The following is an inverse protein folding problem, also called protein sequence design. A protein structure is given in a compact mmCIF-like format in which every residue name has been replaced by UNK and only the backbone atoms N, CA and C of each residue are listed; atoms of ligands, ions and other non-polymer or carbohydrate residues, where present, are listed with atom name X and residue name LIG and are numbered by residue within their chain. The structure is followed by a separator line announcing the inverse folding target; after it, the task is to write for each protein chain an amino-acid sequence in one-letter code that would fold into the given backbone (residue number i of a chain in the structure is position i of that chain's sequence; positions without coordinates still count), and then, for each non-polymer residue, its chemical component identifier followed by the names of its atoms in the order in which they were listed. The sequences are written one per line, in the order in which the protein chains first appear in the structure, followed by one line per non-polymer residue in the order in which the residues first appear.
data_IF_921164411254
#
_entry.id   IF_921164411254
#
_cell.length_a   1.000
_cell.length_b   1.000
_cell.length_c   1.000
_cell.angle_alpha   90.00
_cell.angle_beta   90.00
_cell.angle_gamma   90.00
#
_symmetry.space_group_name_H-M   'P 1'
#
loop_
_entity.id
_entity.type
_entity.pdbx_description
1 polymer ?
#
# COMPACT_ATOMS: atom_id res chain seq x y z
N UNK A 1 -29.58 -31.79 27.02
CA UNK A 1 -29.90 -30.86 27.37
C UNK A 1 -28.96 -29.88 26.51
N UNK A 2 -28.73 -29.68 25.25
CA UNK A 2 -28.01 -29.16 24.45
C UNK A 2 -28.59 -27.73 24.62
N UNK A 3 -27.72 -26.88 25.08
CA UNK A 3 -27.27 -24.85 24.61
C UNK A 3 -26.76 -25.02 22.91
N UNK A 4 -27.99 -24.81 22.94
CA UNK A 4 -27.69 -24.17 21.23
C UNK A 4 -27.14 -22.63 20.75
N UNK A 5 -25.80 -22.13 20.99
CA UNK A 5 -25.74 -21.07 21.14
C UNK A 5 -25.95 -20.76 19.58
N UNK A 6 -27.15 -19.44 19.46
CA UNK A 6 -27.47 -18.85 18.13
C UNK A 6 -26.17 -17.53 18.32
N UNK A 7 -25.67 -17.83 16.89
CA UNK A 7 -24.16 -16.89 16.56
C UNK A 7 -24.97 -15.99 15.28
N UNK A 8 -25.91 -15.31 15.87
CA UNK A 8 -26.77 -14.06 14.98
C UNK A 8 -26.24 -12.92 15.50
N UNK A 9 -25.74 -12.70 16.63
CA UNK A 9 -25.31 -11.31 16.96
C UNK A 9 -23.33 -11.20 16.85
N UNK A 10 -23.37 -10.29 16.00
CA UNK A 10 -22.23 -9.66 15.58
C UNK A 10 -21.76 -8.82 16.53
N UNK A 11 -20.48 -8.90 17.15
CA UNK A 11 -19.60 -8.48 18.15
C UNK A 11 -19.71 -6.77 17.57
N UNK A 12 -20.51 -5.47 18.31
CA UNK A 12 -20.19 -4.35 17.98
C UNK A 12 -18.97 -4.15 19.15
N UNK A 13 -17.95 -3.79 18.94
CA UNK A 13 -16.86 -3.26 19.03
C UNK A 13 -16.95 -1.57 18.99
N UNK A 14 -17.55 -0.84 20.46
CA UNK A 14 -17.45 0.64 20.74
C UNK A 14 -16.18 1.21 20.83
N UNK A 15 -15.45 1.56 19.96
CA UNK A 15 -14.77 2.58 19.86
C UNK A 15 -15.40 4.01 21.24
N UNK A 16 -14.39 4.40 22.08
CA UNK A 16 -14.80 5.29 23.21
C UNK A 16 -15.28 6.97 22.17
N UNK A 17 -15.12 6.78 21.07
CA UNK A 17 -15.61 8.38 20.16
C UNK A 17 -16.61 8.12 19.42
N UNK A 18 -17.73 7.22 19.64
CA UNK A 18 -18.79 7.45 19.06
C UNK A 18 -19.46 6.71 17.58
N UNK A 19 -17.99 6.29 16.59
CA UNK A 19 -18.59 6.06 15.64
C UNK A 19 -18.54 4.20 15.57
N UNK A 20 -19.42 3.72 14.94
CA UNK A 20 -19.51 2.03 14.65
C UNK A 20 -18.68 1.80 13.71
N UNK A 21 -17.60 0.74 14.32
CA UNK A 21 -16.76 0.41 13.27
C UNK A 21 -17.57 -1.13 12.39
N UNK A 22 -17.89 -0.97 11.16
CA UNK A 22 -18.09 -2.41 10.53
C UNK A 22 -16.96 -3.02 9.80
N UNK A 23 -16.94 -4.06 10.72
CA UNK A 23 -16.17 -5.27 11.14
C UNK A 23 -16.25 -6.41 9.92
N UNK A 24 -15.27 -6.62 9.28
CA UNK A 24 -15.27 -7.64 8.15
C UNK A 24 -15.18 -9.23 9.06
N UNK A 25 -15.54 -10.52 8.33
CA UNK A 25 -15.00 -11.35 9.56
C UNK A 25 -14.28 -11.78 9.32
N UNK A 26 -13.19 -11.18 8.95
CA UNK A 26 -11.86 -11.57 9.41
C UNK A 26 -11.10 -11.02 10.26
N UNK A 27 -12.21 -10.23 11.60
CA UNK A 27 -12.13 -9.15 12.44
C UNK A 27 -11.37 -7.87 12.25
N UNK A 28 -11.29 -7.33 10.73
CA UNK A 28 -10.03 -5.97 10.38
C UNK A 28 -11.54 -4.81 10.47
N UNK A 29 -11.24 -3.70 11.02
CA UNK A 29 -12.07 -2.93 11.09
C UNK A 29 -11.76 -2.33 9.87
N UNK A 30 -13.05 -1.91 8.67
CA UNK A 30 -12.47 -1.12 7.42
C UNK A 30 -12.23 0.25 7.70
N UNK A 31 -12.44 0.98 9.18
CA UNK A 31 -12.16 2.11 8.86
C UNK A 31 -10.81 2.60 9.26
N UNK A 32 -10.35 1.77 10.04
CA UNK A 32 -8.88 1.48 10.59
C UNK A 32 -8.27 1.54 9.61
N UNK A 33 -8.26 0.92 8.36
CA UNK A 33 -7.61 1.09 7.23
C UNK A 33 -7.59 2.26 6.23
N UNK A 34 -8.95 3.06 6.32
CA UNK A 34 -9.45 4.65 5.41
C UNK A 34 -9.04 5.46 6.12
N UNK A 35 -8.46 5.43 7.54
CA UNK A 35 -7.79 6.39 8.47
C UNK A 35 -6.47 6.83 8.43
N UNK A 36 -5.59 5.15 8.13
CA UNK A 36 -4.28 4.80 7.74
C UNK A 36 -3.84 5.64 6.22
N UNK A 37 -5.33 5.76 5.40
CA UNK A 37 -4.69 6.12 4.02
C UNK A 37 -5.09 7.64 4.16
N UNK A 38 -5.84 7.90 4.94
CA UNK A 38 -5.86 9.89 4.61
C UNK A 38 -4.79 10.78 5.90
N UNK A 39 -3.95 10.08 6.57
CA UNK A 39 -2.45 10.31 7.18
C UNK A 39 -1.84 10.16 5.84
N UNK A 40 -1.27 12.08 5.70
CA UNK A 40 -0.22 12.11 4.75
C UNK A 40 0.97 11.20 4.56
N UNK A 41 0.74 10.10 4.09
CA UNK A 41 2.00 9.36 3.78
C UNK A 41 2.88 9.48 3.56
N UNK A 42 4.21 9.75 4.62
CA UNK A 42 5.61 10.24 4.52
C UNK A 42 5.99 9.37 3.67
N UNK A 43 6.75 9.97 2.57
CA UNK A 43 7.69 9.45 1.52
C UNK A 43 8.75 8.51 1.91
N UNK A 44 8.91 7.63 1.14
CA UNK A 44 9.61 6.94 0.89
C UNK A 44 11.29 6.95 0.56
N UNK A 45 12.19 6.38 1.39
CA UNK A 45 13.07 6.36 0.86
C UNK A 45 13.58 4.79 -0.13
N UNK A 46 14.23 5.62 -0.89
CA UNK A 46 14.93 4.45 -2.29
C UNK A 46 15.38 2.73 -1.50
N UNK A 47 15.80 3.09 -0.23
CA UNK A 47 16.02 1.59 0.54
C UNK A 47 14.91 1.16 0.76
N UNK A 48 13.59 1.68 1.71
CA UNK A 48 12.08 1.00 2.14
C UNK A 48 11.78 1.08 0.70
N UNK A 49 11.72 1.82 -0.39
CA UNK A 49 10.92 1.38 -1.76
C UNK A 49 11.58 0.10 -2.56
N UNK A 50 12.81 -0.16 -2.41
CA UNK A 50 13.04 -1.69 -2.59
C UNK A 50 12.74 -2.36 -1.49
N UNK A 51 12.36 -2.60 -0.48
CA UNK A 51 12.25 -3.38 0.92
C UNK A 51 10.66 -3.38 0.40
N UNK A 52 9.87 -2.61 0.34
CA UNK A 52 8.48 -2.36 -0.02
C UNK A 52 8.30 -3.64 -1.66
N UNK A 53 8.87 -3.23 -2.42
CA UNK A 53 8.93 -4.04 -3.94
C UNK A 53 8.88 -5.22 -3.26
N UNK A 54 9.65 -6.06 -2.68
CA UNK A 54 10.13 -7.68 -2.18
C UNK A 54 8.47 -7.65 -1.27
N UNK A 55 8.13 -7.12 -0.52
CA UNK A 55 6.82 -7.52 0.42
C UNK A 55 5.93 -7.33 -0.25
N UNK A 56 5.58 -6.77 -1.54
CA UNK A 56 4.12 -6.56 -2.01
C UNK A 56 4.65 -7.97 -2.92
N UNK A 57 5.74 -8.70 -3.19
CA UNK A 57 5.57 -10.02 -4.32
C UNK A 57 5.48 -11.05 -3.32
N UNK A 58 6.14 -11.08 -2.20
CA UNK A 58 5.68 -12.00 -1.69
C UNK A 58 4.99 -12.46 -0.58
N UNK A 59 3.53 -10.92 -0.07
CA UNK A 59 2.85 -10.49 0.12
C UNK A 59 2.75 -10.73 2.20
N UNK A 60 3.47 -12.22 2.63
CA UNK A 60 3.61 -12.31 3.79
C UNK A 60 5.68 -12.92 4.21
N UNK A 61 5.97 -11.99 4.69
CA UNK A 61 7.49 -12.28 5.09
C UNK A 61 8.13 -12.84 5.94
N UNK A 62 9.09 -12.95 6.58
CA UNK A 62 9.66 -13.14 7.88
C UNK A 62 11.11 -12.14 7.07
N UNK A 63 11.64 -11.69 7.92
CA UNK A 63 13.02 -11.02 7.85
C UNK A 63 13.94 -11.39 6.91
N UNK A 64 14.25 -12.99 7.25
CA UNK A 64 14.91 -13.41 6.91
C UNK A 64 14.52 -13.92 5.15
N UNK A 65 13.09 -14.16 4.69
CA UNK A 65 13.21 -14.34 3.02
C UNK A 65 13.25 -12.88 2.63
N UNK A 66 12.62 -12.14 2.89
CA UNK A 66 13.07 -10.38 2.23
C UNK A 66 14.55 -10.44 1.84
N UNK A 67 15.48 -10.66 2.75
CA UNK A 67 16.76 -10.76 2.44
C UNK A 67 17.23 -12.02 1.70
N UNK A 68 16.62 -12.96 1.13
CA UNK A 68 17.25 -14.37 0.66
C UNK A 68 17.03 -13.44 -0.90
N UNK A 69 15.58 -12.65 -0.89
CA UNK A 69 15.04 -12.27 -2.12
C UNK A 69 16.00 -10.86 -2.88
N UNK A 70 16.96 -10.18 -1.99
CA UNK A 70 17.65 -9.15 -2.57
C UNK A 70 18.56 -9.43 -3.42
N UNK A 71 18.92 -9.05 -4.81
CA UNK A 71 20.09 -9.77 -5.62
C UNK A 71 21.35 -9.71 -5.14
N UNK A 72 22.02 -8.48 -5.20
CA UNK A 72 23.54 -8.55 -5.25
C UNK A 72 23.74 -7.72 -4.48
N UNK A 73 23.50 -6.74 -3.89
CA UNK A 73 23.70 -6.11 -2.58
C UNK A 73 23.28 -6.27 -1.52
N UNK A 74 22.77 -7.96 -0.59
CA UNK A 74 22.29 -7.41 0.58
C UNK A 74 22.29 -7.22 1.38
N UNK A 75 21.72 -6.06 2.38
CA UNK A 75 22.12 -4.91 3.78
C UNK A 75 21.73 -6.37 4.92
N UNK A 76 22.64 -5.73 5.65
CA UNK A 76 22.98 -6.43 6.77
C UNK A 76 21.98 -6.80 7.03
N UNK A 77 21.36 -7.99 7.89
CA UNK A 77 20.04 -8.41 8.13
C UNK A 77 19.81 -7.50 9.96
N UNK A 78 20.76 -6.79 10.99
CA UNK A 78 20.03 -5.69 11.26
C UNK A 78 19.84 -4.60 11.03
N UNK A 79 20.18 -3.91 9.56
CA UNK A 79 19.39 -2.80 8.60
C UNK A 79 18.48 -2.74 8.13
N UNK A 80 18.17 -4.44 7.10
CA UNK A 80 16.84 -4.74 6.90
C UNK A 80 15.58 -4.78 8.29
N UNK A 81 15.75 -5.31 9.03
CA UNK A 81 15.18 -5.17 10.38
C UNK A 81 14.90 -3.82 10.59
N UNK A 82 15.56 -3.13 10.78
CA UNK A 82 15.44 -0.83 10.98
C UNK A 82 14.84 -0.82 10.07
N UNK A 83 15.15 -0.89 8.39
CA UNK A 83 13.98 -0.37 7.61
C UNK A 83 12.64 -0.96 7.41
N UNK A 84 12.20 -2.59 7.72
CA UNK A 84 11.00 -3.05 8.15
C UNK A 84 9.91 -2.17 8.75
N UNK A 85 10.95 -2.22 10.27
CA UNK A 85 10.68 -1.49 11.36
C UNK A 85 10.34 0.51 11.04
N UNK A 86 10.99 1.01 10.53
CA UNK A 86 10.52 2.31 9.81
C UNK A 86 9.34 2.39 8.91
N UNK A 87 9.14 1.45 8.11
CA UNK A 87 7.94 1.05 7.20
C UNK A 87 6.71 0.93 8.33
N UNK A 88 6.95 0.17 9.21
CA UNK A 88 6.04 -0.24 10.17
C UNK A 88 5.58 1.08 10.73
N UNK A 89 6.27 1.88 11.48
CA UNK A 89 6.15 3.06 11.71
C UNK A 89 5.26 4.15 10.79
N UNK A 90 5.54 4.23 9.98
CA UNK A 90 5.04 5.02 8.58
C UNK A 90 3.87 4.25 7.84
N UNK A 91 3.45 2.87 8.65
CA UNK A 91 2.48 2.09 8.40
C UNK A 91 1.95 2.06 6.82
N UNK A 92 3.62 1.53 6.28
CA UNK A 92 2.98 1.20 5.11
C UNK A 92 3.10 -0.89 5.37
N UNK A 93 3.85 -1.00 6.32
CA UNK A 93 3.92 -2.62 6.80
C UNK A 93 2.87 -2.56 8.05
N UNK A 94 2.56 -3.86 8.41
CA UNK A 94 2.19 -4.53 10.05
C UNK A 94 3.22 -5.74 10.16
N UNK A 95 2.39 -6.50 11.18
CA UNK A 95 3.38 -7.73 11.61
C UNK A 95 2.10 -8.57 12.07
N UNK A 96 2.61 -10.07 12.06
CA UNK A 96 1.77 -10.84 12.85
C UNK A 96 2.80 -11.08 13.85
N UNK A 97 2.92 -11.96 15.62
CA UNK A 97 3.88 -12.32 16.02
C UNK A 97 3.87 -13.78 15.80
N UNK A 98 4.54 -15.16 15.18
CA UNK A 98 5.42 -16.03 15.30
C UNK A 98 5.84 -16.65 16.23
N UNK A 99 5.44 -16.71 17.64
CA UNK A 99 6.74 -16.74 18.92
C UNK A 99 7.50 -15.89 19.13
N UNK A 100 9.03 -16.00 18.84
CA UNK A 100 10.23 -15.14 18.64
C UNK A 100 10.04 -13.93 17.75
N UNK A 101 9.48 -14.55 16.73
CA UNK A 101 9.34 -14.17 15.26
C UNK A 101 8.42 -13.21 14.94
N UNK A 102 8.70 -12.11 13.91
CA UNK A 102 7.53 -11.56 13.55
C UNK A 102 7.67 -11.73 11.88
N UNK A 103 6.10 -12.28 11.38
CA UNK A 103 6.07 -12.39 9.86
C UNK A 103 5.28 -10.58 9.10
N UNK A 104 5.90 -10.20 8.99
CA UNK A 104 5.31 -8.85 8.40
C UNK A 104 4.78 -8.78 6.73
N UNK A 105 3.83 -8.25 6.33
CA UNK A 105 3.07 -8.39 5.31
C UNK A 105 2.54 -6.54 4.93
N UNK A 106 2.24 -6.27 3.66
CA UNK A 106 1.89 -5.04 3.48
C UNK A 106 0.63 -4.55 3.68
N UNK A 107 0.32 -3.34 4.71
CA UNK A 107 -0.80 -2.65 4.52
C UNK A 107 -1.15 -2.33 3.44
N UNK A 108 -0.35 -1.06 2.95
CA UNK A 108 -0.89 -0.42 1.62
C UNK A 108 -0.43 -1.48 0.36
N UNK A 109 -1.67 -1.44 -0.76
CA UNK A 109 -1.54 -2.36 -2.05
C UNK A 109 -0.64 -1.52 -2.60
N UNK A 110 0.14 -1.99 -3.68
CA UNK A 110 1.31 -1.73 -5.06
C UNK A 110 0.31 -0.54 -5.52
N UNK A 111 -1.13 -0.75 -5.59
CA UNK A 111 -1.42 0.27 -6.98
C UNK A 111 -1.98 1.22 -6.06
N UNK A 112 -2.11 1.60 -5.21
CA UNK A 112 -3.08 2.04 -3.86
C UNK A 112 -1.01 3.50 -4.13
N UNK A 113 0.10 2.98 -3.53
CA UNK A 113 1.33 3.96 -3.10
C UNK A 113 1.78 4.10 -4.66
N UNK A 114 1.34 3.53 -6.33
CA UNK A 114 1.59 3.78 -6.99
C UNK A 114 0.20 5.22 -7.37
N UNK A 115 -0.87 5.18 -7.36
CA UNK A 115 -2.06 6.76 -6.99
C UNK A 115 -1.21 7.79 -6.47
N UNK A 116 -0.74 7.36 -5.09
CA UNK A 116 -0.49 8.49 -4.36
C UNK A 116 0.92 8.87 -4.99
N UNK A 117 2.19 8.56 -5.49
CA UNK A 117 2.82 8.33 -5.15
C UNK A 117 2.64 9.72 -7.13
N UNK A 118 2.07 9.00 -7.92
CA UNK A 118 1.67 9.80 -8.97
C UNK A 118 1.00 11.14 -9.07
N UNK A 119 0.11 11.34 -8.06
CA UNK A 119 -1.01 12.99 -7.87
C UNK A 119 0.18 13.35 -7.17
N UNK A 120 0.95 12.71 -5.75
CA UNK A 120 2.26 13.85 -5.29
C UNK A 120 3.07 14.55 -6.25
N UNK A 121 3.67 13.39 -7.36
CA UNK A 121 4.20 13.88 -8.53
C UNK A 121 3.60 15.54 -9.21
N UNK A 122 2.10 14.97 -9.66
CA UNK A 122 1.70 16.01 -10.99
C UNK A 122 1.43 17.38 -9.91
N UNK A 123 0.73 17.01 -8.81
CA UNK A 123 1.06 18.20 -7.50
C UNK A 123 1.66 19.05 -7.49
N UNK A 124 3.35 18.24 -7.20
CA UNK A 124 4.09 18.93 -6.92
C UNK A 124 4.99 19.72 -8.22
N UNK A 125 4.95 19.27 -9.61
CA UNK A 125 5.71 19.44 -10.53
C UNK A 125 4.64 19.67 -12.01
N UNK A 126 3.63 19.35 -11.76
CA UNK A 126 2.41 20.17 -12.85
C UNK A 126 1.39 20.66 -12.57
N UNK A 127 1.60 21.26 -11.27
CA UNK A 127 0.45 22.39 -10.83
C UNK A 127 -0.92 21.05 -10.90
N UNK A 128 -1.55 20.48 -10.68
CA UNK A 128 -2.42 19.61 -10.43
C UNK A 128 -3.15 19.15 -11.49
N UNK A 129 -2.26 19.17 -12.56
CA UNK A 129 -2.70 19.58 -14.22
C UNK A 129 -2.25 18.02 -15.03
N UNK A 130 -3.08 17.12 -15.41
CA UNK A 130 -2.72 15.76 -15.77
C UNK A 130 -2.59 15.96 -17.09
N UNK A 131 -3.30 17.15 -17.86
CA UNK A 131 -2.90 17.70 -19.46
C UNK A 131 -1.77 18.46 -19.66
N UNK A 132 -1.14 19.06 -18.54
CA UNK A 132 0.37 19.44 -18.16
C UNK A 132 1.57 17.91 -18.91
N UNK A 133 0.93 17.39 -17.66
CA UNK A 133 1.50 16.13 -17.58
C UNK A 133 1.64 15.00 -18.76
N UNK A 134 0.62 14.97 -19.54
CA UNK A 134 0.48 14.37 -20.81
C UNK A 134 1.22 15.34 -22.14
N UNK A 135 0.95 16.86 -22.13
CA UNK A 135 1.78 17.22 -23.14
C UNK A 135 3.15 17.41 -22.70
N UNK A 136 3.84 17.22 -21.96
CA UNK A 136 5.39 17.26 -21.16
C UNK A 136 5.49 16.43 -22.00
N UNK A 137 4.92 14.99 -22.09
CA UNK A 137 5.30 13.90 -22.67
C UNK A 137 5.37 13.75 -24.02
N UNK A 138 4.40 14.17 -24.64
CA UNK A 138 4.45 14.42 -26.06
C UNK A 138 4.78 15.71 -26.36
N UNK A 139 5.47 16.44 -25.56
CA UNK A 139 6.46 17.39 -26.69
C UNK A 139 8.34 16.56 -26.25
N UNK A 140 8.40 15.51 -25.87
CA UNK A 140 9.66 14.75 -25.18
C UNK A 140 9.50 13.41 -26.08
N UNK A 141 8.77 13.30 -27.15
CA UNK A 141 8.35 12.35 -27.99
C UNK A 141 8.55 10.92 -27.39
N UNK A 142 8.07 11.06 -25.90
CA UNK A 142 8.00 9.51 -25.27
C UNK A 142 6.87 8.92 -25.69
N UNK A 143 5.53 9.79 -26.10
CA UNK A 143 4.09 9.17 -26.61
C UNK A 143 4.18 9.99 -27.79
N UNK A 144 3.99 8.59 -28.65
CA UNK A 144 3.57 8.54 -29.90
C UNK A 144 2.01 8.81 -30.25
N UNK A 145 1.60 9.85 -31.50
CA UNK A 145 0.40 10.38 -31.81
C UNK A 145 -0.44 9.26 -32.06
N UNK A 146 0.21 8.33 -32.46
CA UNK A 146 -0.96 6.74 -32.03
C UNK A 146 -1.14 6.46 -30.80
N UNK A 147 -0.35 6.04 -29.91
CA UNK A 147 -0.28 5.68 -28.63
C UNK A 147 -1.77 6.88 -28.05
N UNK A 148 -1.51 8.09 -28.22
CA UNK A 148 -2.65 9.25 -27.80
C UNK A 148 -3.95 9.18 -28.14
N UNK A 149 -3.75 8.29 -29.60
CA UNK A 149 -4.86 8.15 -30.42
C UNK A 149 -5.81 6.93 -29.65
N UNK A 150 -4.98 6.03 -29.03
CA UNK A 150 -5.29 4.55 -28.79
C UNK A 150 -5.99 4.73 -27.01
N UNK A 151 -5.15 5.91 -26.14
CA UNK A 151 -5.76 6.02 -24.93
C UNK A 151 -6.98 6.78 -25.48
N UNK A 152 -7.59 7.63 -26.20
CA UNK A 152 -8.74 8.42 -26.60
C UNK A 152 -9.81 7.37 -26.87
N UNK A 153 -9.32 6.65 -27.82
CA UNK A 153 -10.34 5.41 -27.79
C UNK A 153 -10.77 4.71 -26.72
N UNK A 154 -10.04 3.78 -25.48
CA UNK A 154 -9.95 3.32 -24.52
C UNK A 154 -10.78 3.99 -23.42
N UNK A 155 -10.54 5.51 -23.54
CA UNK A 155 -11.47 6.16 -22.85
C UNK A 155 -12.92 6.48 -23.07
N UNK A 156 -13.22 6.81 -24.71
CA UNK A 156 -14.47 6.16 -25.03
C UNK A 156 -15.27 5.35 -25.01
N UNK A 157 -14.61 4.33 -24.88
CA UNK A 157 -14.84 2.65 -24.84
C UNK A 157 -15.55 2.52 -23.64
N UNK A 158 -15.30 3.00 -22.66
CA UNK A 158 -15.29 3.02 -21.00
C UNK A 158 -16.43 3.89 -20.40
N UNK A 159 -16.90 4.76 -21.27
CA UNK A 159 -17.79 6.18 -20.73
C UNK A 159 -19.28 5.66 -21.55
#
# INVERSE_FOLDING_TARGET
LACVKDWSEKPTVLDTRTRTCNVKPDGFCRNAQQMINKAVMKKLTNKEEEVMKILWELEKAFVKDVLAKFPEDKPHYNTLSTIIRNLEEKGYVSHEAYGNTHQYYPVVAKEEYRKQFINGAIEDYFNNSYKNLVSHFASEDKISVEELKEIIKHIEKNN
#
